data_IF_110117582112
#
_entry.id   IF_110117582112
#
_cell.length_a   1.000
_cell.length_b   1.000
_cell.length_c   1.000
_cell.angle_alpha   90.00
_cell.angle_beta   90.00
_cell.angle_gamma   90.00
#
_symmetry.space_group_name_H-M   'P 1'
#
loop_
_entity.id
_entity.type
_entity.pdbx_description
1 polymer ?
#
# COMPACT_ATOMS: atom_id res chain seq x y z
N UNK A 1 -16.19 -0.63 29.95
CA UNK A 1 -15.67 0.49 29.87
C UNK A 1 -13.89 -0.35 29.25
N UNK A 2 -13.44 -0.28 28.48
CA UNK A 2 -12.32 -0.62 27.89
C UNK A 2 -11.16 0.72 28.11
N UNK A 3 -9.82 1.12 28.38
CA UNK A 3 -8.87 1.84 28.87
C UNK A 3 -8.49 2.76 27.00
N UNK A 4 -8.30 3.71 26.97
CA UNK A 4 -7.53 4.20 25.68
C UNK A 4 -6.36 3.59 25.82
N UNK A 5 -5.58 3.12 24.75
CA UNK A 5 -4.31 2.75 24.26
C UNK A 5 -3.43 4.08 23.77
N UNK A 6 -2.32 4.60 24.35
CA UNK A 6 -1.54 5.88 24.04
C UNK A 6 -0.43 5.42 23.01
N UNK A 7 -0.38 6.36 22.05
CA UNK A 7 0.45 6.31 21.20
C UNK A 7 2.01 6.08 21.57
N UNK A 8 3.30 5.29 21.27
CA UNK A 8 4.21 5.36 20.66
C UNK A 8 4.48 4.97 19.23
N UNK A 9 5.67 5.79 18.43
CA UNK A 9 6.10 5.82 17.15
C UNK A 9 7.52 4.91 17.31
N UNK A 10 8.43 3.78 16.99
CA UNK A 10 8.89 3.53 16.66
C UNK A 10 9.85 3.68 14.55
N UNK A 11 10.51 4.26 14.65
CA UNK A 11 10.94 4.25 13.23
C UNK A 11 12.17 3.42 13.61
N UNK A 12 12.56 2.18 12.85
CA UNK A 12 13.56 1.93 11.86
C UNK A 12 14.09 0.92 11.22
N UNK A 13 14.39 0.57 10.42
CA UNK A 13 14.75 -0.27 9.56
C UNK A 13 15.08 -1.51 10.09
N UNK A 14 15.27 -3.00 9.17
CA UNK A 14 15.58 -3.58 8.38
C UNK A 14 14.70 -4.56 7.49
N UNK A 15 15.44 -4.72 6.40
CA UNK A 15 15.16 -6.01 6.10
C UNK A 15 14.53 -6.57 4.48
N UNK A 16 14.96 -6.66 3.76
CA UNK A 16 14.47 -7.32 2.57
C UNK A 16 13.65 -6.74 1.37
N UNK A 17 14.18 -6.44 0.48
CA UNK A 17 13.75 -5.95 -1.00
C UNK A 17 13.28 -7.01 -1.43
N UNK A 18 12.46 -7.46 -1.50
CA UNK A 18 12.06 -8.54 -2.43
C UNK A 18 11.32 -8.14 -4.12
N UNK A 19 12.50 -7.65 -4.45
CA UNK A 19 12.33 -7.40 -5.95
C UNK A 19 10.67 -7.76 -6.75
N UNK A 20 9.69 -7.67 -6.74
CA UNK A 20 8.78 -7.66 -7.41
C UNK A 20 8.27 -7.22 -8.73
N UNK A 21 9.45 -8.53 -9.76
CA UNK A 21 8.88 -7.74 -11.27
C UNK A 21 7.83 -7.71 -11.34
N UNK A 22 7.84 -6.94 -11.66
CA UNK A 22 6.18 -6.07 -12.68
C UNK A 22 5.93 -6.96 -13.54
N UNK A 23 4.17 -7.14 -13.71
CA UNK A 23 3.81 -7.91 -14.34
C UNK A 23 4.04 -7.15 -16.01
N UNK A 24 4.33 -5.92 -15.89
CA UNK A 24 4.52 -5.21 -17.14
C UNK A 24 6.46 -5.50 -17.56
N UNK A 25 7.17 -6.47 -16.91
CA UNK A 25 8.61 -6.96 -17.03
C UNK A 25 8.14 -8.42 -17.70
N UNK A 26 7.25 -8.90 -17.12
CA UNK A 26 7.17 -10.41 -17.54
C UNK A 26 6.45 -10.29 -19.14
N UNK A 27 5.70 -9.41 -19.61
CA UNK A 27 5.28 -9.33 -20.62
C UNK A 27 6.01 -8.19 -21.81
N UNK A 28 7.39 -8.06 -21.62
CA UNK A 28 8.69 -7.68 -22.44
C UNK A 28 9.43 -8.82 -22.51
N UNK A 29 9.90 -9.69 -21.87
CA UNK A 29 10.77 -11.08 -22.06
C UNK A 29 9.89 -11.95 -23.41
N UNK A 30 9.87 -11.21 -24.19
CA UNK A 30 9.97 -12.57 -25.38
C UNK A 30 11.21 -12.59 -25.67
N UNK A 31 12.29 -13.28 -25.18
CA UNK A 31 12.67 -14.12 -25.50
C UNK A 31 12.72 -15.39 -25.73
N UNK A 32 12.01 -15.76 -26.63
CA UNK A 32 11.35 -16.95 -27.22
C UNK A 32 12.55 -17.78 -27.79
N UNK A 33 12.85 -18.88 -27.07
CA UNK A 33 14.39 -19.36 -27.66
C UNK A 33 14.20 -19.76 -29.69
N UNK A 34 14.50 -18.98 -30.38
CA UNK A 34 14.26 -19.59 -31.89
C UNK A 34 13.93 -20.96 -31.43
N UNK A 35 13.13 -22.05 -32.34
CA UNK A 35 13.09 -23.43 -31.72
C UNK A 35 14.47 -23.87 -32.63
N UNK A 36 15.38 -24.05 -32.26
CA UNK A 36 16.17 -25.17 -32.35
C UNK A 36 15.74 -25.95 -33.09
N UNK A 37 16.12 -25.85 -34.43
CA UNK A 37 16.15 -26.70 -35.42
C UNK A 37 17.40 -27.93 -35.29
N UNK A 38 16.58 -28.99 -35.24
CA UNK A 38 17.90 -30.04 -34.99
C UNK A 38 18.97 -29.72 -35.85
N UNK A 39 19.86 -29.78 -35.47
CA UNK A 39 21.73 -29.81 -35.89
C UNK A 39 21.45 -30.72 -36.54
N UNK A 40 21.07 -30.46 -37.89
CA UNK A 40 21.68 -31.19 -38.97
C UNK A 40 23.33 -31.48 -39.10
N UNK A 41 23.34 -33.13 -39.02
CA UNK A 41 25.08 -33.12 -39.40
C UNK A 41 24.96 -33.38 -41.18
N UNK A 42 25.98 -32.36 -41.53
CA UNK A 42 25.87 -32.60 -42.99
C UNK A 42 26.54 -33.72 -43.72
N UNK A 43 26.25 -34.79 -43.58
CA UNK A 43 25.89 -36.07 -43.82
C UNK A 43 24.72 -36.02 -44.73
N UNK A 44 25.31 -35.88 -46.22
CA UNK A 44 24.37 -35.90 -47.64
C UNK A 44 23.70 -37.20 -47.48
N UNK A 45 22.02 -37.15 -46.93
CA UNK A 45 21.98 -38.09 -46.51
C UNK A 45 21.01 -39.19 -47.93
N UNK A 46 20.99 -38.71 -48.56
CA UNK A 46 20.37 -38.99 -50.11
C UNK A 46 21.22 -39.62 -51.20
N UNK A 47 22.71 -39.59 -51.10
CA UNK A 47 23.42 -40.82 -51.49
C UNK A 47 24.16 -41.54 -51.48
N UNK A 48 23.28 -42.40 -50.45
CA UNK A 48 23.91 -43.59 -49.88
C UNK A 48 22.83 -44.34 -49.47
N UNK A 49 21.55 -44.29 -49.64
CA UNK A 49 20.22 -45.27 -49.47
C UNK A 49 20.26 -46.29 -50.25
N UNK A 50 20.22 -46.47 -51.21
CA UNK A 50 20.69 -47.39 -52.33
C UNK A 50 21.48 -48.34 -51.76
N UNK A 51 22.81 -47.87 -51.46
CA UNK A 51 23.89 -48.39 -51.41
C UNK A 51 23.69 -49.62 -49.68
N UNK A 52 22.88 -48.44 -48.76
CA UNK A 52 22.63 -49.05 -47.50
C UNK A 52 21.52 -50.13 -47.15
N UNK A 53 20.21 -50.07 -48.21
CA UNK A 53 19.64 -50.79 -48.51
C UNK A 53 20.00 -52.25 -49.66
N UNK A 54 20.78 -51.87 -50.40
CA UNK A 54 21.26 -53.07 -50.68
C UNK A 54 22.31 -54.04 -49.73
N UNK A 55 23.01 -53.02 -49.37
CA UNK A 55 24.00 -54.03 -48.30
C UNK A 55 23.16 -54.23 -47.24
N UNK A 56 22.10 -54.07 -46.39
CA UNK A 56 21.23 -55.00 -45.47
C UNK A 56 20.31 -56.26 -46.36
N UNK A 57 19.73 -55.89 -47.37
CA UNK A 57 19.45 -57.55 -48.16
C UNK A 57 20.23 -58.21 -48.81
N UNK A 58 21.56 -57.92 -48.74
CA UNK A 58 22.78 -59.12 -48.85
C UNK A 58 23.45 -59.61 -48.11
N UNK A 59 23.14 -59.00 -46.90
CA UNK A 59 23.45 -59.48 -45.82
C UNK A 59 22.46 -61.03 -44.97
N UNK A 60 21.90 -60.80 -45.47
CA UNK A 60 20.78 -62.52 -44.82
C UNK A 60 21.31 -63.44 -45.42
N UNK A 61 22.09 -63.31 -46.63
CA UNK A 61 22.25 -64.56 -47.67
C UNK A 61 23.09 -65.74 -46.49
N UNK A 62 23.14 -65.33 -45.21
CA UNK A 62 24.28 -66.54 -44.34
C UNK A 62 23.39 -67.42 -43.55
N UNK A 63 23.33 -68.15 -43.92
CA UNK A 63 22.14 -69.69 -43.68
C UNK A 63 22.83 -70.24 -44.58
N UNK A 64 23.99 -71.22 -44.79
CA UNK A 64 24.31 -72.71 -44.55
C UNK A 64 24.45 -73.16 -46.13
N UNK A 65 25.48 -73.27 -47.32
CA UNK A 65 26.07 -74.41 -47.91
C UNK A 65 25.51 -75.23 -48.40
N UNK A 66 25.95 -75.33 -49.63
CA UNK A 66 25.80 -76.85 -50.61
C UNK A 66 24.35 -76.78 -51.41
N UNK A 67 24.75 -75.84 -53.09
CA UNK A 67 24.25 -76.23 -53.72
C UNK A 67 24.17 -75.32 -54.95
N UNK A 68 24.65 -75.27 -55.93
CA UNK A 68 25.14 -74.69 -57.16
C UNK A 68 24.07 -73.22 -57.20
N UNK A 69 24.96 -72.01 -57.45
CA UNK A 69 25.19 -71.09 -57.97
C UNK A 69 23.71 -70.66 -58.54
N UNK A 70 22.49 -70.01 -58.07
CA UNK A 70 21.73 -69.68 -58.79
C UNK A 70 21.64 -67.44 -58.89
N UNK A 71 21.96 -67.31 -59.75
CA UNK A 71 22.05 -66.17 -59.86
C UNK A 71 20.85 -65.34 -59.48
N UNK A 72 19.65 -65.73 -59.43
CA UNK A 72 18.58 -64.72 -58.60
C UNK A 72 18.41 -63.94 -57.73
N UNK A 73 19.16 -64.00 -56.51
CA UNK A 73 19.13 -63.58 -55.06
C UNK A 73 19.72 -62.06 -55.06
N UNK A 74 20.38 -61.64 -55.86
CA UNK A 74 21.39 -60.79 -56.65
C UNK A 74 20.21 -59.67 -57.00
N UNK A 75 19.32 -60.03 -57.91
CA UNK A 75 18.99 -59.38 -58.39
C UNK A 75 17.43 -59.37 -57.82
N UNK A 76 16.74 -59.49 -56.82
CA UNK A 76 15.92 -60.10 -56.21
C UNK A 76 16.28 -58.50 -54.85
N UNK A 77 17.66 -58.43 -54.43
CA UNK A 77 18.01 -57.35 -53.32
C UNK A 77 18.00 -56.25 -54.05
N UNK A 78 18.59 -56.37 -55.32
CA UNK A 78 18.80 -55.16 -55.92
C UNK A 78 17.39 -54.44 -56.43
N UNK A 79 16.22 -55.07 -56.38
CA UNK A 79 15.11 -54.97 -56.38
C UNK A 79 14.29 -53.86 -55.99
N UNK A 80 14.63 -54.47 -54.27
CA UNK A 80 14.11 -54.37 -53.18
C UNK A 80 14.88 -53.19 -52.46
N UNK A 81 16.04 -53.45 -52.79
CA UNK A 81 16.71 -51.40 -52.86
C UNK A 81 16.03 -50.18 -53.36
N UNK A 82 16.11 -50.72 -54.99
CA UNK A 82 15.75 -49.90 -55.77
C UNK A 82 14.30 -49.18 -55.21
N UNK A 83 13.21 -50.19 -54.94
CA UNK A 83 11.68 -50.07 -54.49
C UNK A 83 12.10 -49.06 -53.26
N UNK A 84 12.50 -49.77 -52.28
CA UNK A 84 12.76 -49.11 -50.96
C UNK A 84 13.51 -47.51 -51.48
N UNK A 85 14.46 -47.30 -51.94
CA UNK A 85 14.75 -46.13 -52.48
C UNK A 85 13.34 -45.08 -53.10
N UNK A 86 12.99 -45.50 -53.82
CA UNK A 86 11.79 -45.05 -54.34
C UNK A 86 11.08 -44.56 -53.39
N UNK A 87 10.26 -45.20 -52.31
CA UNK A 87 9.27 -45.02 -51.02
C UNK A 87 10.22 -44.54 -50.39
N UNK A 88 11.27 -44.74 -49.70
CA UNK A 88 12.45 -43.43 -49.36
C UNK A 88 12.31 -41.64 -49.89
N UNK A 89 12.08 -41.66 -51.10
CA UNK A 89 12.13 -40.71 -51.99
C UNK A 89 11.04 -39.87 -51.94
N UNK A 90 9.78 -40.87 -52.08
CA UNK A 90 8.45 -40.41 -51.81
C UNK A 90 8.35 -40.16 -50.74
N UNK A 91 8.54 -40.15 -49.69
CA UNK A 91 8.21 -40.16 -48.07
C UNK A 91 9.09 -39.00 -47.69
N UNK A 92 10.34 -38.42 -48.07
CA UNK A 92 11.13 -37.49 -47.60
C UNK A 92 10.71 -36.00 -48.68
N UNK A 93 10.42 -35.93 -49.88
CA UNK A 93 9.65 -35.48 -50.83
C UNK A 93 7.98 -34.94 -49.96
N UNK A 94 6.92 -35.96 -49.38
CA UNK A 94 6.27 -35.72 -48.61
C UNK A 94 6.09 -34.87 -47.25
N UNK A 95 7.50 -35.48 -46.05
CA UNK A 95 7.75 -34.66 -45.37
C UNK A 95 8.77 -33.52 -46.20
N UNK A 96 9.28 -32.83 -46.62
CA UNK A 96 9.58 -31.41 -46.96
C UNK A 96 8.49 -30.77 -47.26
N UNK A 97 7.00 -31.54 -48.53
CA UNK A 97 6.40 -30.54 -49.22
C UNK A 97 5.21 -29.97 -47.62
N UNK A 98 5.04 -31.47 -46.59
CA UNK A 98 4.22 -31.22 -45.83
C UNK A 98 5.19 -29.87 -44.52
N UNK A 99 6.64 -30.06 -44.34
CA UNK A 99 7.21 -28.75 -43.79
C UNK A 99 7.26 -27.94 -44.35
N UNK A 100 7.38 -27.47 -45.41
CA UNK A 100 7.07 -26.17 -45.88
C UNK A 100 5.67 -25.62 -46.81
N UNK A 101 4.66 -25.84 -46.32
CA UNK A 101 3.01 -25.74 -45.92
C UNK A 101 2.81 -25.52 -44.54
N UNK A 102 3.32 -26.28 -43.74
CA UNK A 102 3.32 -25.70 -42.44
C UNK A 102 4.26 -24.64 -41.80
N UNK A 103 5.32 -24.40 -42.30
CA UNK A 103 6.25 -22.73 -42.20
C UNK A 103 5.40 -21.90 -43.21
N UNK A 104 4.89 -21.90 -44.28
CA UNK A 104 4.18 -21.10 -44.64
C UNK A 104 2.81 -20.50 -44.21
N UNK A 105 2.11 -21.53 -43.40
CA UNK A 105 0.72 -21.28 -42.78
C UNK A 105 1.78 -20.36 -41.22
N UNK A 106 2.59 -20.78 -40.45
CA UNK A 106 3.35 -19.92 -39.40
C UNK A 106 3.33 -18.70 -40.14
N UNK A 107 4.03 -18.61 -41.02
CA UNK A 107 4.26 -17.34 -41.67
C UNK A 107 3.17 -16.32 -41.89
N UNK A 108 2.38 -16.70 -42.22
CA UNK A 108 1.28 -15.93 -42.52
C UNK A 108 0.12 -16.09 -41.36
N UNK A 109 0.45 -17.04 -40.44
CA UNK A 109 -0.38 -16.44 -39.53
C UNK A 109 0.33 -15.11 -38.50
N UNK A 110 1.65 -15.64 -38.54
CA UNK A 110 2.20 -14.39 -37.35
C UNK A 110 2.25 -12.78 -38.17
N UNK A 111 2.41 -13.03 -39.71
CA UNK A 111 1.78 -11.63 -40.52
C UNK A 111 0.05 -11.27 -40.02
N UNK A 112 -0.52 -12.32 -39.90
CA UNK A 112 -1.89 -11.66 -39.33
C UNK A 112 -2.18 -11.01 -38.07
N UNK A 113 -1.38 -12.29 -37.10
CA UNK A 113 -1.58 -11.68 -35.82
C UNK A 113 -0.44 -10.15 -35.55
N UNK A 114 0.11 -9.64 -36.88
CA UNK A 114 0.86 -8.67 -36.33
C UNK A 114 0.48 -7.42 -36.60
N UNK A 115 -0.61 -7.57 -37.51
CA UNK A 115 -1.50 -6.62 -38.22
C UNK A 115 -2.54 -6.58 -37.59
N UNK A 116 -3.31 -7.47 -36.93
CA UNK A 116 -4.73 -7.52 -35.44
C UNK A 116 -4.00 -6.47 -34.09
N UNK A 117 -2.49 -6.81 -34.08
CA UNK A 117 -1.84 -6.34 -32.84
C UNK A 117 -1.67 -4.52 -33.09
N UNK A 118 -2.14 -4.87 -34.52
CA UNK A 118 -1.18 -2.75 -35.05
C UNK A 118 -2.86 -2.29 -35.44
N UNK A 119 -3.62 -3.28 -35.63
CA UNK A 119 -5.48 -2.61 -35.52
C UNK A 119 -5.83 -2.31 -33.83
N UNK A 120 -5.67 -3.30 -33.15
CA UNK A 120 -5.97 -3.13 -31.78
C UNK A 120 -5.46 -1.64 -31.38
N UNK A 121 -3.88 -2.14 -31.74
CA UNK A 121 -2.74 -0.74 -30.90
C UNK A 121 -3.60 0.82 -31.67
N UNK A 122 -3.79 0.64 -32.67
CA UNK A 122 -4.91 1.96 -33.17
C UNK A 122 -5.70 2.25 -32.88
N UNK A 123 -6.93 1.17 -32.30
CA UNK A 123 -7.87 1.41 -31.84
C UNK A 123 -7.75 2.17 -30.42
N UNK A 124 -6.84 1.42 -29.28
CA UNK A 124 -6.69 1.63 -28.56
C UNK A 124 -6.01 3.30 -28.20
N UNK A 125 -5.49 3.14 -28.80
CA UNK A 125 -4.76 5.14 -29.07
C UNK A 125 -5.49 5.80 -30.15
N UNK A 126 -6.44 5.85 -30.41
CA UNK A 126 -7.40 6.66 -31.09
C UNK A 126 -9.01 6.75 -30.44
N UNK A 127 -9.20 5.73 -29.61
CA UNK A 127 -10.37 5.85 -29.30
C UNK A 127 -10.35 5.49 -27.46
N UNK A 128 -9.87 4.84 -27.27
CA UNK A 128 -9.86 4.47 -25.30
C UNK A 128 -9.01 5.07 -24.61
N UNK A 129 -7.43 5.76 -25.50
CA UNK A 129 -6.81 6.54 -24.54
C UNK A 129 -7.27 7.90 -24.37
N UNK A 130 -7.79 9.04 -25.36
CA UNK A 130 -8.67 10.11 -25.60
C UNK A 130 -9.14 10.48 -24.68
N UNK A 131 -10.28 9.40 -24.48
CA UNK A 131 -11.60 8.89 -23.61
C UNK A 131 -10.99 9.08 -22.32
N UNK A 132 -9.80 8.32 -22.20
CA UNK A 132 -9.63 7.96 -20.37
C UNK A 132 -8.69 9.65 -20.21
N UNK A 133 -8.15 10.26 -21.15
CA UNK A 133 -7.20 11.77 -21.53
C UNK A 133 -8.08 12.30 -20.90
N UNK A 134 -9.35 12.59 -21.50
CA UNK A 134 -10.47 13.77 -21.41
C UNK A 134 -11.18 13.71 -20.41
N UNK A 135 -11.92 12.13 -19.71
CA UNK A 135 -12.39 11.93 -18.41
C UNK A 135 -11.13 12.18 -17.11
N UNK A 136 -10.22 12.19 -17.35
CA UNK A 136 -9.03 12.84 -16.45
C UNK A 136 -9.18 14.59 -16.30
N UNK A 137 -9.06 15.11 -17.28
CA UNK A 137 -8.85 16.57 -17.37
C UNK A 137 -10.09 17.33 -17.60
N UNK A 138 -11.46 16.97 -17.95
CA UNK A 138 -12.76 17.43 -17.45
C UNK A 138 -12.80 18.22 -16.24
N UNK A 139 -13.08 19.24 -15.83
CA UNK A 139 -13.53 19.57 -14.79
C UNK A 139 -14.59 18.94 -13.67
N UNK A 140 -15.18 18.59 -14.80
CA UNK A 140 -17.12 17.70 -14.38
C UNK A 140 -16.56 16.67 -13.76
N UNK A 141 -15.30 16.16 -13.44
CA UNK A 141 -14.88 14.17 -13.18
C UNK A 141 -14.11 14.03 -11.75
N UNK A 142 -14.03 12.86 -11.35
CA UNK A 142 -13.31 12.82 -9.68
C UNK A 142 -12.08 13.40 -9.82
N UNK A 143 -10.99 13.67 -10.82
CA UNK A 143 -9.96 14.50 -10.71
C UNK A 143 -9.82 15.66 -10.40
N UNK A 144 -10.56 16.66 -10.93
CA UNK A 144 -10.65 18.46 -10.69
C UNK A 144 -11.48 18.16 -9.35
N UNK A 145 -12.02 17.39 -9.13
CA UNK A 145 -12.96 17.49 -7.31
C UNK A 145 -12.17 17.02 -6.21
N UNK A 146 -11.16 16.23 -7.02
CA UNK A 146 -9.76 15.74 -5.69
C UNK A 146 -8.92 16.79 -5.71
N UNK A 147 -8.63 17.81 -6.92
CA UNK A 147 -7.58 18.73 -7.03
C UNK A 147 -8.08 19.56 -5.97
N UNK A 148 -9.61 19.59 -6.07
CA UNK A 148 -9.95 20.94 -5.43
C UNK A 148 -10.36 20.85 -4.54
N UNK A 149 -10.60 19.17 -3.59
CA UNK A 149 -10.61 19.19 -2.30
C UNK A 149 -9.25 18.73 -1.53
N UNK A 150 -8.04 18.78 -2.15
CA UNK A 150 -6.75 19.31 -1.74
C UNK A 150 -6.14 20.36 -1.59
N UNK A 151 -6.26 20.90 -2.66
CA UNK A 151 -6.35 22.54 -2.64
C UNK A 151 -7.39 23.18 -1.28
N UNK A 152 -8.16 22.62 -1.39
CA UNK A 152 -9.17 23.36 0.15
C UNK A 152 -8.57 22.77 1.54
N UNK A 153 -8.29 21.21 1.63
CA UNK A 153 -7.71 21.07 3.04
C UNK A 153 -5.95 21.82 2.74
N UNK A 154 -5.37 22.29 1.91
CA UNK A 154 -4.03 22.86 2.27
C UNK A 154 -4.48 23.71 3.24
N UNK A 155 -5.55 24.47 2.15
CA UNK A 155 -5.64 25.69 2.99
C UNK A 155 -6.23 26.03 4.29
N UNK A 156 -6.79 24.94 4.57
CA UNK A 156 -7.53 24.75 6.02
C UNK A 156 -6.39 24.24 6.85
N UNK A 157 -5.33 23.84 6.03
CA UNK A 157 -4.12 23.33 7.52
C UNK A 157 -3.18 24.84 7.25
N UNK A 158 -3.44 25.12 6.40
CA UNK A 158 -2.11 26.70 6.61
C UNK A 158 -2.72 27.40 7.77
N UNK A 159 -3.98 27.77 7.23
CA UNK A 159 -4.63 28.56 8.42
C UNK A 159 -5.05 27.81 9.63
N UNK A 160 -5.17 26.91 10.42
CA UNK A 160 -4.66 26.39 11.40
C UNK A 160 -3.39 26.34 11.60
N UNK A 161 -2.32 26.10 11.02
CA UNK A 161 -0.61 26.76 11.23
C UNK A 161 -0.50 27.65 11.84
N UNK A 162 -0.92 28.89 10.75
CA UNK A 162 -1.25 30.69 11.60
C UNK A 162 -1.61 30.58 12.78
N UNK A 163 -2.88 29.77 13.01
CA UNK A 163 -3.83 30.38 13.82
C UNK A 163 -3.05 29.51 15.86
N UNK A 164 -2.21 28.56 15.52
CA UNK A 164 -1.53 28.06 16.12
C UNK A 164 -0.27 28.84 16.70
N UNK A 165 0.55 29.61 15.56
CA UNK A 165 1.47 30.53 15.88
C UNK A 165 0.72 31.39 16.58
N UNK A 166 0.17 31.45 15.98
CA UNK A 166 -0.46 32.87 17.07
C UNK A 166 -0.90 32.81 18.47
N UNK A 167 -1.51 31.39 18.58
CA UNK A 167 -1.82 31.54 20.11
C UNK A 167 -0.24 31.00 20.62
N UNK A 168 0.81 30.36 19.94
CA UNK A 168 1.59 30.13 20.93
C UNK A 168 2.49 31.15 21.40
N UNK A 169 2.25 32.25 20.66
CA UNK A 169 3.12 33.77 20.99
C UNK A 169 2.43 34.50 22.22
N UNK A 170 0.69 34.41 21.88
CA UNK A 170 -0.11 34.67 23.04
C UNK A 170 0.39 33.92 24.48
N UNK A 171 0.47 32.97 24.38
CA UNK A 171 1.02 32.06 25.89
C UNK A 171 2.20 31.97 26.25
N UNK A 172 3.40 32.49 25.09
CA UNK A 172 4.48 33.11 25.34
C UNK A 172 4.41 34.36 26.09
N UNK A 173 3.13 35.20 25.63
CA UNK A 173 3.29 36.64 26.34
C UNK A 173 2.55 36.57 27.57
N UNK A 174 1.69 35.53 27.74
CA UNK A 174 0.99 35.24 29.22
C UNK A 174 2.13 35.10 30.33
N UNK A 175 2.94 33.51 29.60
CA UNK A 175 3.85 32.66 30.18
C UNK A 175 4.96 33.77 31.00
N UNK A 176 5.67 34.97 30.15
CA UNK A 176 6.33 35.84 30.13
C UNK A 176 5.98 36.91 31.71
N UNK A 177 4.74 37.57 31.33
CA UNK A 177 3.87 38.21 32.03
C UNK A 177 3.82 37.80 33.30
N UNK A 178 3.26 36.34 33.63
CA UNK A 178 3.72 35.64 35.19
C UNK A 178 4.50 35.60 35.70
N UNK A 179 6.03 34.93 34.82
CA UNK A 179 6.94 35.08 35.18
C UNK A 179 7.02 36.78 35.57
N UNK A 180 7.10 38.06 35.12
CA UNK A 180 7.26 38.99 35.47
C UNK A 180 6.09 39.61 36.95
N UNK A 181 5.37 39.05 36.99
CA UNK A 181 4.35 39.41 38.24
C UNK A 181 5.08 38.76 39.23
N UNK A 182 5.41 37.32 38.81
CA UNK A 182 5.72 36.13 40.49
C UNK A 182 6.80 36.70 40.53
N UNK A 183 8.40 37.50 39.83
CA UNK A 183 9.41 37.57 40.10
C UNK A 183 9.53 39.27 40.69
N UNK A 184 8.18 40.15 40.45
CA UNK A 184 8.14 41.57 41.03
C UNK A 184 7.36 40.78 42.92
N UNK A 185 7.09 40.09 42.68
CA UNK A 185 6.30 39.57 44.32
C UNK A 185 7.67 38.79 45.01
N UNK A 186 8.28 38.28 44.01
CA UNK A 186 9.70 37.73 45.52
C UNK A 186 10.71 39.21 45.20
N UNK A 187 11.22 39.72 44.41
CA UNK A 187 11.97 40.85 44.20
C UNK A 187 11.33 41.59 45.47
N UNK A 188 9.90 42.09 45.39
CA UNK A 188 9.43 42.74 46.60
C UNK A 188 9.24 42.74 48.49
N UNK A 189 10.09 41.36 48.14
CA UNK A 189 10.28 40.57 49.33
C UNK A 189 11.96 39.77 49.86
N UNK A 190 12.51 40.02 48.79
CA UNK A 190 13.57 39.67 49.71
C UNK A 190 15.11 40.08 48.44
N UNK A 191 15.32 41.33 49.19
CA UNK A 191 17.30 42.37 48.34
C UNK A 191 17.61 43.30 48.48
N UNK A 192 17.48 43.58 50.26
CA UNK A 192 18.54 44.63 50.29
C UNK A 192 18.39 44.89 52.17
N UNK A 193 19.20 43.81 52.80
CA UNK A 193 19.83 43.95 53.45
C UNK A 193 20.87 44.70 53.75
N UNK A 194 20.95 46.03 54.18
CA UNK A 194 21.88 47.20 54.05
C UNK A 194 21.33 48.45 54.44
N UNK A 195 21.48 48.15 55.81
CA UNK A 195 21.75 49.25 57.18
C UNK A 195 20.34 50.83 56.66
N UNK A 196 19.15 49.78 57.14
CA UNK A 196 18.40 51.00 57.77
C UNK A 196 17.09 50.51 58.59
N UNK A 197 17.04 50.83 59.66
CA UNK A 197 15.61 50.85 61.02
C UNK A 197 14.57 50.21 60.07
N UNK A 198 13.87 49.59 60.49
CA UNK A 198 12.99 48.91 61.89
C UNK A 198 12.18 49.95 61.92
N UNK A 199 10.76 49.29 61.58
CA UNK A 199 9.47 49.79 61.96
C UNK A 199 8.73 49.75 60.91
N UNK A 200 8.39 49.51 59.34
CA UNK A 200 7.37 50.14 59.05
C UNK A 200 7.13 48.06 57.86
N UNK A 201 8.27 47.24 57.98
CA UNK A 201 7.37 46.07 57.13
C UNK A 201 6.17 44.74 58.54
N UNK A 202 6.63 45.42 60.20
CA UNK A 202 6.06 45.09 61.25
C UNK A 202 4.17 45.12 61.00
N UNK A 203 3.86 46.58 60.63
CA UNK A 203 2.50 46.69 61.02
C UNK A 203 1.92 46.27 59.61
N UNK A 204 2.40 46.48 58.55
CA UNK A 204 1.89 45.41 56.93
C UNK A 204 1.11 43.90 57.49
N UNK A 205 2.52 43.38 57.99
CA UNK A 205 2.32 42.14 58.44
C UNK A 205 0.75 41.91 59.27
N UNK A 206 1.26 42.52 60.34
CA UNK A 206 -0.22 42.44 61.28
C UNK A 206 -1.30 42.94 61.24
N UNK A 207 -1.38 43.86 60.76
CA UNK A 207 -2.52 44.76 59.43
C UNK A 207 -3.25 43.30 58.45
N UNK A 208 -2.43 42.95 57.58
CA UNK A 208 -3.13 42.01 56.69
C UNK A 208 -3.58 40.63 57.78
N UNK A 209 -2.72 40.48 59.24
CA UNK A 209 -3.21 39.24 60.25
C UNK A 209 -4.29 39.62 60.71
N UNK A 210 -4.93 41.14 61.09
CA UNK A 210 -6.18 41.66 61.22
C UNK A 210 -6.89 41.67 60.69
N UNK A 211 -6.90 41.90 58.91
CA UNK A 211 -7.75 41.67 58.12
C UNK A 211 -8.14 40.24 57.72
N UNK A 212 -7.28 39.44 57.56
CA UNK A 212 -7.55 37.90 57.60
C UNK A 212 -8.27 37.30 58.67
N UNK A 213 -8.04 37.61 60.04
CA UNK A 213 -9.04 37.17 61.30
C UNK A 213 -10.39 37.82 61.04
N UNK A 214 -10.59 39.41 60.94
CA UNK A 214 -11.69 39.54 60.71
C UNK A 214 -12.43 39.15 59.45
N UNK A 215 -12.11 38.84 58.66
CA UNK A 215 -12.66 38.18 57.45
C UNK A 215 -13.24 36.71 57.78
N UNK A 216 -12.39 35.95 58.34
CA UNK A 216 -12.76 34.97 59.02
C UNK A 216 -13.97 34.64 60.04
N UNK A 217 -13.67 35.91 61.33
CA UNK A 217 -15.01 35.65 61.96
C UNK A 217 -15.90 36.16 61.42
N UNK A 218 -16.27 37.28 60.36
CA UNK A 218 -17.58 37.67 59.44
C UNK A 218 -17.52 36.31 58.61
N UNK A 219 -16.89 35.29 57.82
CA UNK A 219 -17.26 34.42 57.67
C UNK A 219 -17.73 33.17 58.48
N UNK A 220 -17.52 33.35 59.82
CA UNK A 220 -17.85 32.19 60.85
C UNK A 220 -19.40 32.88 61.12
N UNK A 221 -19.44 33.97 61.74
CA UNK A 221 -20.65 34.50 62.53
C UNK A 221 -21.72 34.51 60.90
N UNK A 222 -21.43 34.67 60.01
CA UNK A 222 -22.33 34.25 58.40
C UNK A 222 -22.95 32.76 58.88
N UNK A 223 -21.97 31.90 58.75
CA UNK A 223 -22.32 30.44 59.04
C UNK A 223 -23.15 30.12 59.60
N UNK A 224 -22.61 30.73 61.18
CA UNK A 224 -23.65 30.63 62.13
C UNK A 224 -25.04 30.90 62.29
N UNK A 225 -25.01 31.89 61.38
CA UNK A 225 -26.84 32.53 61.01
C UNK A 225 -27.34 31.96 59.82
N UNK A 226 -26.62 30.95 59.06
CA UNK A 226 -27.09 30.16 58.20
C UNK A 226 -27.66 28.88 58.37
N UNK A 227 -27.10 28.48 59.46
CA UNK A 227 -26.59 27.13 60.37
C UNK A 227 -28.03 27.29 61.14
N UNK A 228 -28.55 28.14 62.16
CA UNK A 228 -29.27 28.35 63.05
C UNK A 228 -30.95 28.91 61.97
N UNK A 229 -30.81 29.07 60.74
CA UNK A 229 -31.72 29.15 59.99
C UNK A 229 -32.40 28.20 59.17
N UNK A 230 -31.26 27.60 59.08
CA UNK A 230 -31.46 26.29 58.05
C UNK A 230 -32.54 25.05 59.65
N UNK A 231 -32.01 25.13 61.23
CA UNK A 231 -32.62 24.49 61.84
C UNK A 231 -34.48 25.27 62.39
N UNK A 232 -34.22 26.15 61.75
CA UNK A 232 -35.74 27.37 61.90
C UNK A 232 -36.37 26.79 60.94
N UNK A 233 -36.08 26.60 59.30
CA UNK A 233 -36.78 25.74 58.38
C UNK A 233 -37.06 24.58 58.32
N UNK A 234 -35.82 23.24 59.11
CA UNK A 234 -36.79 22.17 59.16
C UNK A 234 -37.27 21.96 60.00
N UNK A 235 -37.18 22.72 61.05
CA UNK A 235 -38.56 22.59 62.82
C UNK A 235 -39.71 23.31 62.10
N UNK A 236 -40.27 23.69 61.10
CA UNK A 236 -41.07 24.54 60.70
C UNK A 236 -41.70 23.34 59.74
N UNK A 237 -40.95 23.01 58.79
CA UNK A 237 -40.63 22.24 57.58
C UNK A 237 -41.70 21.09 58.41
N UNK A 238 -41.00 20.62 59.69
CA UNK A 238 -41.52 19.29 60.62
C UNK A 238 -42.79 19.65 61.30
N UNK A 239 -42.98 21.02 61.61
CA UNK A 239 -44.06 21.16 62.13
C UNK A 239 -45.29 21.26 61.62
N UNK A 240 -45.10 21.62 60.31
CA UNK A 240 -46.54 21.53 59.33
C UNK A 240 -46.89 20.95 58.78
N UNK A 241 -45.67 19.67 58.33
CA UNK A 241 -46.12 17.98 58.46
C UNK A 241 -46.52 17.41 59.10
N UNK A 242 -46.70 17.52 60.71
CA UNK A 242 -47.29 17.03 61.77
C UNK A 242 -48.86 17.64 61.97
N UNK A 243 -48.56 18.69 61.51
CA UNK A 243 -49.82 19.40 61.63
C UNK A 243 -51.02 18.99 60.36
N UNK A 244 -50.52 18.78 59.21
CA UNK A 244 -51.16 18.06 58.44
C UNK A 244 -51.25 16.87 58.31
N UNK A 245 -50.56 16.06 58.73
CA UNK A 245 -50.76 14.63 59.65
C UNK A 245 -51.58 14.53 60.35
N UNK A 246 -51.75 15.38 62.04
CA UNK A 246 -53.04 15.49 62.55
C UNK A 246 -54.32 15.65 62.13
N UNK A 247 -54.30 16.89 61.09
CA UNK A 247 -55.35 16.86 60.33
C UNK A 247 -56.16 16.27 59.38
N UNK A 248 -55.39 15.10 58.78
CA UNK A 248 -55.96 13.75 58.29
C UNK A 248 -56.06 13.25 58.67
N UNK A 249 -55.96 13.00 60.04
CA UNK A 249 -56.02 11.49 61.11
C UNK A 249 -57.46 11.93 61.80
N UNK A 250 -57.67 13.44 62.07
CA UNK A 250 -58.88 13.73 62.63
C UNK A 250 -60.40 13.89 61.95
N UNK A 251 -60.36 13.76 60.63
CA UNK A 251 -61.24 13.77 59.57
C UNK A 251 -61.56 11.83 59.19
#
# INVERSE_FOLDING_TARGET
MPPPNYFAPEASATAIEKARSSLRARLRSEDIPAPQGPANPTIDPQKHIYAKLQAIFSQDSYGQADSKACPESSNLADIFALYGQDIYDLSIRAVQAAHENTSAKISAFHAQAANTSAHTTHLYNNISYPLSATLCQSENFPSASLGRHMRTLHKRLSAAEMELDRLNEEWKRCVGEEARILSARTGTGTGSAGAGAGESGGVARKKKGELVARIDDVVRRRGEEIDELDEEYRHLLWTESNRMIQAMMAD
#
